data_IF_411272181655
#
_entry.id   IF_411272181655
#
_cell.length_a   1.000
_cell.length_b   1.000
_cell.length_c   1.000
_cell.angle_alpha   90.00
_cell.angle_beta   90.00
_cell.angle_gamma   90.00
#
_symmetry.space_group_name_H-M   'P 1'
#
loop_
_entity.id
_entity.type
_entity.pdbx_description
1 polymer ?
#
# COMPACT_ATOMS: atom_id res chain seq x y z
N UNK A 1 22.98 19.23 34.37
CA UNK A 1 22.10 19.68 33.59
C UNK A 1 20.95 18.19 33.70
N UNK A 2 20.35 17.99 34.53
CA UNK A 2 19.08 16.44 34.34
C UNK A 2 18.70 15.99 33.45
N UNK A 3 19.30 14.97 32.59
CA UNK A 3 18.65 14.32 31.84
C UNK A 3 17.13 13.70 32.43
N UNK A 4 16.12 14.22 31.13
CA UNK A 4 14.83 13.54 31.52
C UNK A 4 14.76 12.55 30.83
N UNK A 5 15.18 10.99 31.54
CA UNK A 5 14.52 9.88 30.92
C UNK A 5 12.95 9.66 30.94
N UNK A 6 12.18 9.29 29.96
CA UNK A 6 10.57 9.15 29.99
C UNK A 6 10.52 8.07 30.63
N UNK A 7 9.93 7.86 31.53
CA UNK A 7 9.22 6.79 32.76
C UNK A 7 8.96 5.74 31.50
N UNK A 8 9.32 4.33 32.51
CA UNK A 8 8.49 3.14 32.02
C UNK A 8 7.16 2.71 32.18
N UNK A 9 6.24 4.06 32.04
CA UNK A 9 4.85 3.67 32.58
C UNK A 9 4.08 3.27 31.27
N UNK A 10 4.33 4.15 30.15
CA UNK A 10 4.19 3.96 28.38
C UNK A 10 3.55 1.93 27.85
N UNK A 11 4.15 0.90 28.83
CA UNK A 11 4.25 -0.22 28.40
C UNK A 11 2.41 -0.54 28.67
N UNK A 12 1.54 0.09 28.33
CA UNK A 12 0.10 0.10 28.40
C UNK A 12 0.00 -1.18 27.87
N UNK A 13 -1.02 -2.35 28.48
CA UNK A 13 -1.12 -3.48 27.86
C UNK A 13 -1.84 -3.63 26.76
N UNK A 14 -0.46 -3.62 25.58
CA UNK A 14 -1.22 -3.91 24.38
C UNK A 14 -2.64 -4.82 24.18
N UNK A 15 -3.36 -4.44 23.56
CA UNK A 15 -4.69 -5.36 23.22
C UNK A 15 -4.32 -6.58 22.77
N UNK A 16 -4.59 -7.54 22.95
CA UNK A 16 -3.88 -9.25 22.26
C UNK A 16 -4.11 -8.94 20.77
N UNK A 17 -5.50 -7.90 19.95
CA UNK A 17 -5.08 -7.76 18.77
C UNK A 17 -3.76 -6.73 18.31
N UNK A 18 -3.71 -5.80 18.67
CA UNK A 18 -2.27 -5.03 18.60
C UNK A 18 -0.96 -5.90 18.79
N UNK A 19 -1.07 -7.06 19.70
CA UNK A 19 0.22 -8.08 19.26
C UNK A 19 -0.32 -8.95 18.48
N UNK A 20 -0.93 -9.60 18.09
CA UNK A 20 -1.35 -10.03 17.00
C UNK A 20 -1.05 -9.48 15.21
N UNK A 21 -1.62 -8.71 15.47
CA UNK A 21 -1.10 -7.50 14.57
C UNK A 21 0.66 -7.28 14.11
N UNK A 22 1.46 -6.68 15.28
CA UNK A 22 2.42 -6.60 15.30
C UNK A 22 3.06 -8.32 15.28
N UNK A 23 2.95 -9.24 15.61
CA UNK A 23 3.22 -10.33 15.16
C UNK A 23 3.49 -11.12 13.68
N UNK A 24 2.21 -10.49 13.31
CA UNK A 24 2.09 -10.71 11.53
C UNK A 24 2.80 -9.79 10.39
N UNK A 25 2.89 -8.64 11.17
CA UNK A 25 3.54 -7.58 10.34
C UNK A 25 5.31 -7.86 10.60
N UNK A 26 5.63 -8.10 11.46
CA UNK A 26 7.39 -8.66 11.86
C UNK A 26 7.56 -10.00 10.96
N UNK A 27 6.35 -11.22 10.92
CA UNK A 27 6.72 -11.91 10.07
C UNK A 27 6.46 -11.65 8.68
N UNK A 28 5.93 -11.12 8.32
CA UNK A 28 5.92 -10.23 6.81
C UNK A 28 7.22 -9.69 6.66
N UNK A 29 7.36 -9.19 7.36
CA UNK A 29 9.26 -7.97 7.19
C UNK A 29 9.27 -7.22 6.05
N UNK A 30 10.17 -7.68 4.97
CA UNK A 30 10.25 -6.61 3.75
C UNK A 30 8.89 -6.76 2.72
N UNK A 31 8.36 -8.02 2.75
CA UNK A 31 7.10 -8.23 1.72
C UNK A 31 5.80 -7.40 2.28
N UNK A 32 5.96 -6.85 3.25
CA UNK A 32 4.56 -5.70 3.61
C UNK A 32 4.66 -4.94 2.46
N UNK A 33 3.32 -4.81 2.28
CA UNK A 33 3.13 -3.48 1.01
C UNK A 33 3.27 -2.42 1.52
N UNK A 34 3.43 -1.63 2.58
CA UNK A 34 3.85 -0.66 3.05
C UNK A 34 5.99 -0.11 2.69
N UNK A 35 6.44 -1.22 3.37
CA UNK A 35 7.84 -1.51 3.02
C UNK A 35 7.83 -1.53 1.51
N UNK A 36 7.65 -2.18 0.55
CA UNK A 36 7.67 -2.23 -0.82
C UNK A 36 7.19 -1.00 -1.16
N UNK A 37 6.20 -0.70 -1.18
CA UNK A 37 6.25 1.20 -1.56
C UNK A 37 7.26 1.98 -1.17
N UNK A 38 7.98 2.04 0.50
CA UNK A 38 8.62 2.55 0.86
C UNK A 38 9.91 2.69 -0.06
N UNK A 39 10.54 1.10 -0.38
CA UNK A 39 11.73 0.98 -0.81
C UNK A 39 12.17 0.50 -2.04
N UNK A 40 10.93 0.42 -2.76
CA UNK A 40 10.49 -0.05 -4.05
C UNK A 40 10.25 0.77 -4.65
N UNK A 41 8.99 1.62 -4.58
CA UNK A 41 8.46 2.48 -5.66
C UNK A 41 9.20 4.01 -4.69
N UNK A 42 9.15 4.44 -4.02
CA UNK A 42 9.50 5.74 -3.86
C UNK A 42 10.82 5.96 -3.98
N UNK A 43 11.45 5.43 -4.01
CA UNK A 43 13.31 5.06 -4.33
C UNK A 43 13.23 5.68 -6.26
N UNK A 44 11.89 5.21 -6.87
CA UNK A 44 11.84 5.47 -8.51
C UNK A 44 11.58 6.76 -8.79
N UNK A 45 11.73 7.23 -9.66
CA UNK A 45 10.83 8.50 -10.30
C UNK A 45 9.11 8.02 -10.54
N UNK A 46 8.29 8.79 -9.91
CA UNK A 46 6.94 8.65 -9.37
C UNK A 46 6.32 10.00 -9.56
N UNK A 47 4.90 9.76 -10.10
CA UNK A 47 3.96 10.60 -10.33
C UNK A 47 2.67 10.60 -9.17
N UNK A 48 2.19 11.53 -8.62
CA UNK A 48 0.96 11.49 -7.52
C UNK A 48 -0.26 10.61 -8.03
N UNK A 49 -0.93 9.73 -7.82
CA UNK A 49 -2.12 9.35 -8.37
C UNK A 49 -3.25 9.14 -7.15
N UNK A 50 -4.09 10.25 -7.59
CA UNK A 50 -5.74 9.88 -6.54
C UNK A 50 -6.93 8.47 -6.93
N UNK A 51 -6.51 7.87 -5.60
CA UNK A 51 -7.35 6.92 -5.94
C UNK A 51 -8.92 7.15 -5.42
N UNK A 52 -8.60 8.17 -4.32
CA UNK A 52 -9.91 9.02 -3.82
C UNK A 52 -10.58 7.35 -3.44
N UNK A 53 -10.11 6.24 -3.13
CA UNK A 53 -10.65 5.09 -2.87
C UNK A 53 -10.81 5.37 -0.89
N UNK A 54 -12.33 4.60 -0.62
CA UNK A 54 -12.84 4.39 0.70
C UNK A 54 -13.35 3.66 0.72
N UNK A 55 -13.14 2.21 -0.28
CA UNK A 55 -14.29 1.31 -0.10
C UNK A 55 -13.80 0.35 -0.40
N UNK A 56 -14.12 -0.64 0.67
CA UNK A 56 -13.61 -2.35 0.79
C UNK A 56 -13.88 -3.26 -0.95
N UNK A 57 -14.44 -2.84 -1.44
CA UNK A 57 -14.67 -3.48 -2.61
C UNK A 57 -13.98 -3.27 -3.94
N UNK A 58 -12.98 -4.06 -4.25
CA UNK A 58 -11.71 -3.47 -5.34
C UNK A 58 -12.29 -4.73 -6.87
N UNK A 59 -12.53 -4.27 -7.79
CA UNK A 59 -12.74 -4.97 -8.58
C UNK A 59 -12.01 -4.59 -9.86
N UNK A 60 -10.89 -5.67 -10.44
CA UNK A 60 -10.44 -5.49 -11.91
C UNK A 60 -11.65 -6.15 -12.69
N UNK A 61 -12.15 -5.25 -14.15
CA UNK A 61 -12.91 -5.73 -15.06
C UNK A 61 -12.03 -5.09 -16.79
N UNK A 62 -11.86 -6.55 -17.04
CA UNK A 62 -11.75 -6.58 -18.79
C UNK A 62 -12.64 -6.00 -19.51
N UNK A 63 -12.89 -4.81 -20.16
CA UNK A 63 -14.14 -4.18 -21.30
C UNK A 63 -14.26 -4.17 -22.14
N UNK A 64 -14.74 -4.03 -23.20
CA UNK A 64 -14.35 -3.55 -24.49
C UNK A 64 -13.04 -2.57 -24.86
N UNK A 65 -13.05 -1.16 -23.98
CA UNK A 65 -12.25 -0.44 -23.94
C UNK A 65 -11.24 -0.38 -23.12
N UNK A 66 -10.55 -1.88 -23.03
CA UNK A 66 -9.38 -1.74 -21.67
C UNK A 66 -9.99 -2.71 -21.01
N UNK A 67 -8.95 -2.28 -19.64
CA UNK A 67 -9.28 -2.51 -18.33
C UNK A 67 -9.85 -1.13 -17.22
N UNK A 68 -10.61 -2.10 -16.73
CA UNK A 68 -10.97 -0.96 -15.42
C UNK A 68 -10.96 -1.07 -14.07
N UNK A 69 -10.42 -0.46 -13.14
CA UNK A 69 -10.71 -0.49 -11.78
C UNK A 69 -11.61 -0.24 -11.15
N UNK A 70 -12.49 -1.08 -10.63
CA UNK A 70 -13.72 -0.76 -10.30
C UNK A 70 -13.28 -0.36 -8.19
N UNK A 71 -13.78 0.45 -7.92
CA UNK A 71 -14.22 0.82 -6.44
C UNK A 71 -15.03 1.58 -5.95
N UNK A 72 -15.84 0.54 -4.99
CA UNK A 72 -16.97 0.93 -4.60
C UNK A 72 -18.02 1.45 -6.36
N UNK A 73 -18.91 2.58 -6.07
CA UNK A 73 -19.40 3.06 -7.21
C UNK A 73 -18.23 3.85 -8.35
N UNK A 74 -16.99 3.87 -8.33
CA UNK A 74 -16.23 4.42 -8.81
C UNK A 74 -15.72 3.34 -10.23
N UNK A 75 -15.08 3.99 -11.02
CA UNK A 75 -14.67 3.05 -12.36
C UNK A 75 -13.25 4.02 -12.54
N UNK A 76 -12.50 3.35 -12.76
CA UNK A 76 -10.63 4.21 -12.81
C UNK A 76 -10.40 3.32 -14.35
N UNK A 77 -10.47 3.90 -15.34
CA UNK A 77 -9.86 3.41 -16.73
C UNK A 77 -8.43 3.00 -16.23
N UNK A 78 -7.69 2.25 -16.75
CA UNK A 78 -6.11 1.91 -16.30
C UNK A 78 -5.96 1.68 -17.90
N UNK A 79 -4.38 2.30 -18.12
CA UNK A 79 -3.77 1.77 -19.33
C UNK A 79 -3.86 0.26 -19.61
N UNK A 80 -3.56 -0.96 -18.61
CA UNK A 80 -3.41 -1.99 -18.51
C UNK A 80 -3.40 -2.75 -17.60
N UNK A 81 -3.37 -4.10 -17.64
CA UNK A 81 -3.50 -4.85 -16.52
C UNK A 81 -3.00 -4.91 -15.40
N UNK A 82 -1.09 -4.72 -15.58
CA UNK A 82 -0.18 -4.95 -14.50
C UNK A 82 -0.63 -2.94 -13.62
N UNK A 83 -1.30 -1.99 -14.09
CA UNK A 83 -1.58 -0.79 -13.73
C UNK A 83 -2.55 -1.25 -12.55
N UNK A 84 -3.66 -1.54 -13.54
CA UNK A 84 -4.98 -1.74 -12.46
C UNK A 84 -4.13 -3.12 -11.35
N UNK A 85 -3.70 -3.71 -10.90
CA UNK A 85 -3.70 -4.50 -10.06
C UNK A 85 -2.94 -3.90 -8.93
N UNK A 86 -1.66 -3.17 -9.35
CA UNK A 86 -0.98 -2.34 -8.76
C UNK A 86 -1.82 -1.10 -8.01
N UNK A 87 -2.63 -0.76 -8.60
CA UNK A 87 -3.78 -0.05 -7.68
C UNK A 87 -4.60 -0.41 -7.20
N UNK A 88 -4.91 -1.77 -7.22
CA UNK A 88 -6.06 -2.45 -5.97
C UNK A 88 -5.45 -2.64 -4.92
N UNK A 89 -4.39 -2.88 -4.96
CA UNK A 89 -3.75 -2.91 -3.37
C UNK A 89 -3.66 -1.83 -2.88
N UNK A 90 -3.01 -0.83 -3.49
CA UNK A 90 -3.64 0.32 -2.76
C UNK A 90 -5.09 0.87 -2.30
N UNK A 91 -5.96 0.32 -2.91
CA UNK A 91 -7.53 0.83 -3.13
C UNK A 91 -8.29 -0.07 -1.95
N UNK A 92 -7.44 -1.00 -2.05
CA UNK A 92 -7.89 -2.13 -1.01
C UNK A 92 -7.24 -1.89 0.75
N UNK A 93 -6.58 -1.13 0.40
CA UNK A 93 -5.67 -0.69 1.99
C UNK A 93 -6.45 0.37 2.54
N UNK A 94 -7.00 1.55 1.25
CA UNK A 94 -8.04 2.59 1.58
C UNK A 94 -6.82 3.63 1.60
N UNK A 95 -6.13 3.94 0.63
CA UNK A 95 -5.06 5.19 0.34
C UNK A 95 -5.48 6.28 -0.58
N UNK A 96 -6.09 7.45 0.12
CA UNK A 96 -6.32 8.14 -1.34
C UNK A 96 -5.90 8.63 -2.08
N UNK A 97 -4.44 8.37 -1.81
CA UNK A 97 -3.27 8.79 -3.23
C UNK A 97 -2.17 8.05 -3.20
N UNK A 98 -1.95 7.97 -4.22
CA UNK A 98 -0.62 6.86 -4.16
C UNK A 98 0.66 7.26 -5.30
N UNK A 99 1.61 7.07 -5.11
CA UNK A 99 3.10 7.41 -5.89
C UNK A 99 2.90 6.49 -7.06
N UNK A 100 3.10 6.41 -8.42
CA UNK A 100 2.73 5.70 -9.42
C UNK A 100 3.90 5.86 -10.50
N UNK A 101 5.22 4.50 -10.23
CA UNK A 101 6.31 4.85 -11.44
C UNK A 101 5.85 5.25 -12.49
N UNK A 102 6.76 5.93 -12.62
CA UNK A 102 7.03 6.06 -14.68
C UNK A 102 7.13 5.11 -15.67
N UNK A 103 7.88 4.33 -15.02
CA UNK A 103 9.26 3.32 -16.36
C UNK A 103 7.86 2.08 -15.89
N UNK A 104 6.80 2.31 -17.08
CA UNK A 104 5.60 0.90 -17.45
C UNK A 104 5.99 -0.15 -17.19
N UNK A 105 7.41 -1.08 -17.21
CA UNK A 105 8.22 -2.03 -17.38
C UNK A 105 8.45 -2.26 -15.89
N UNK A 106 8.47 -1.52 -14.94
CA UNK A 106 8.71 -2.10 -13.42
C UNK A 106 7.00 -1.82 -12.77
N UNK A 107 5.75 -1.77 -13.15
CA UNK A 107 4.95 -1.90 -12.80
C UNK A 107 4.43 -3.45 -12.67
N UNK A 108 4.48 -4.42 -13.50
CA UNK A 108 4.31 -5.41 -13.80
C UNK A 108 4.92 -6.03 -12.39
N UNK A 109 6.31 -6.00 -12.01
CA UNK A 109 7.16 -6.53 -10.68
C UNK A 109 6.92 -6.13 -9.97
N UNK A 110 6.11 -5.02 -9.52
CA UNK A 110 5.96 -4.17 -8.14
C UNK A 110 4.79 -4.54 -7.98
N UNK A 111 3.36 -4.77 -8.93
CA UNK A 111 2.22 -5.48 -8.54
C UNK A 111 2.17 -7.03 -8.46
N UNK A 112 3.30 -7.53 -8.89
CA UNK A 112 3.16 -9.40 -8.42
C UNK A 112 3.61 -9.11 -6.47
N UNK A 113 4.83 -8.17 -6.64
CA UNK A 113 5.42 -8.11 -5.14
C UNK A 113 4.59 -7.40 -4.42
N UNK A 114 3.36 -6.74 -4.31
CA UNK A 114 2.14 -6.07 -3.81
C UNK A 114 1.72 -7.28 -3.44
N UNK A 115 0.76 -7.63 -4.53
CA UNK A 115 -0.51 -8.72 -4.69
C UNK A 115 0.42 -9.95 -3.65
N UNK A 116 1.44 -10.77 -3.89
CA UNK A 116 2.06 -11.73 -3.29
C UNK A 116 2.24 -10.81 -1.53
N UNK A 117 2.40 -10.09 -1.44
CA UNK A 117 2.54 -9.42 0.11
C UNK A 117 0.91 -9.06 1.05
N UNK A 118 0.14 -8.36 0.02
CA UNK A 118 -1.01 -8.55 0.63
C UNK A 118 -1.59 -9.76 0.61
N UNK A 119 -1.78 -10.95 0.06
CA UNK A 119 -2.36 -12.52 0.13
C UNK A 119 -1.62 -12.98 1.35
N UNK A 120 -0.30 -12.70 1.34
CA UNK A 120 0.61 -13.49 2.34
C UNK A 120 0.09 -12.62 3.65
N UNK A 121 -0.14 -11.48 4.13
CA UNK A 121 -0.84 -11.00 4.65
C UNK A 121 -2.24 -11.61 5.58
N UNK A 122 -3.38 -11.71 3.86
CA UNK A 122 -4.40 -12.13 4.61
C UNK A 122 -4.28 -13.69 5.08
N UNK A 123 -3.59 -14.18 4.24
CA UNK A 123 -3.05 -15.81 4.96
C UNK A 123 -2.69 -16.09 6.21
N UNK A 124 -2.15 -14.48 6.55
CA UNK A 124 -1.74 -14.57 7.91
C UNK A 124 -2.77 -14.85 9.42
N UNK A 125 -3.45 -13.25 8.92
CA UNK A 125 -4.64 -13.13 9.14
C UNK A 125 -5.49 -13.99 10.11
N UNK A 126 -6.11 -14.97 8.93
CA UNK A 126 -6.90 -16.14 8.41
C UNK A 126 -6.68 -17.39 9.59
N UNK A 127 -5.13 -17.36 9.44
CA UNK A 127 -4.33 -18.36 10.02
C UNK A 127 -4.39 -18.30 11.63
N UNK A 128 -3.83 -16.96 12.24
CA UNK A 128 -3.81 -16.03 13.44
C UNK A 128 -5.44 -15.79 14.20
N UNK A 129 -6.82 -15.86 13.51
CA UNK A 129 -7.54 -15.97 13.58
C UNK A 129 -8.58 -17.66 13.44
N UNK A 130 -7.88 -18.28 13.38
CA UNK A 130 -8.58 -19.23 13.10
C UNK A 130 -9.03 -19.62 14.60
N UNK A 131 -10.28 -20.39 14.97
CA UNK A 131 -11.07 -20.43 16.60
C UNK A 131 -11.64 -19.27 16.67
N UNK A 132 -11.27 -18.10 16.03
CA UNK A 132 -12.06 -16.78 16.81
C UNK A 132 -12.99 -16.57 15.95
N UNK A 133 -13.77 -15.45 16.40
CA UNK A 133 -14.86 -15.10 16.03
C UNK A 133 -14.49 -13.93 15.19
N UNK A 134 -15.97 -14.08 14.51
CA UNK A 134 -15.53 -13.13 12.90
C UNK A 134 -15.17 -11.46 12.92
N UNK A 135 -16.03 -11.09 14.33
CA UNK A 135 -15.84 -9.71 14.54
C UNK A 135 -14.03 -9.86 15.41
N UNK A 136 -13.63 -10.72 15.73
CA UNK A 136 -12.01 -10.41 16.22
C UNK A 136 -11.41 -10.71 14.74
N UNK A 137 -11.74 -11.45 14.00
CA UNK A 137 -11.09 -11.38 12.57
C UNK A 137 -11.32 -9.93 11.92
N UNK A 138 -12.17 -9.89 11.63
CA UNK A 138 -12.41 -8.20 10.80
C UNK A 138 -12.09 -7.24 11.85
N UNK A 139 -11.77 -7.06 12.77
CA UNK A 139 -10.84 -6.01 13.48
C UNK A 139 -9.76 -6.62 13.77
N UNK A 140 -8.88 -7.45 13.55
CA UNK A 140 -7.71 -7.61 12.99
C UNK A 140 -7.39 -6.90 11.51
N UNK A 141 -8.14 -7.39 10.88
CA UNK A 141 -7.74 -7.20 8.96
C UNK A 141 -7.98 -5.60 9.46
N UNK A 142 -9.01 -5.18 10.01
CA UNK A 142 -8.91 -3.67 10.19
C UNK A 142 -7.67 -3.11 10.70
N UNK A 143 -6.91 -3.65 11.29
CA UNK A 143 -5.90 -3.38 12.12
C UNK A 143 -4.88 -2.96 11.62
N UNK A 144 -4.57 -4.05 10.80
CA UNK A 144 -3.63 -4.66 9.77
C UNK A 144 -3.47 -3.42 8.45
N UNK A 145 -4.81 -3.26 8.21
CA UNK A 145 -5.05 -2.38 7.20
C UNK A 145 -4.43 -0.76 7.89
N UNK A 146 -4.98 -0.34 8.57
CA UNK A 146 -4.94 0.85 8.90
C UNK A 146 -3.32 0.71 9.31
N UNK A 147 -2.82 -0.36 10.32
CA UNK A 147 -1.55 0.09 10.16
C UNK A 147 -0.58 0.19 8.81
N UNK A 148 -0.59 -0.53 7.85
CA UNK A 148 -0.38 -0.34 6.40
C UNK A 148 -0.61 1.06 5.72
N UNK A 149 -1.90 1.48 5.81
CA UNK A 149 -1.97 2.71 5.31
C UNK A 149 -1.74 3.63 5.83
N UNK A 150 -1.16 3.94 7.49
CA UNK A 150 -0.41 5.03 8.36
C UNK A 150 0.83 4.90 7.57
N UNK A 151 1.35 3.77 7.07
CA UNK A 151 2.77 3.57 7.29
C UNK A 151 3.18 4.23 5.45
N UNK A 152 2.32 4.31 4.43
CA UNK A 152 2.18 4.55 3.36
C UNK A 152 2.04 5.79 3.12
N UNK A 153 0.75 6.44 4.13
CA UNK A 153 0.96 7.84 3.99
C UNK A 153 1.81 8.42 4.46
N UNK A 154 2.75 7.60 5.38
CA UNK A 154 3.98 8.14 6.14
C UNK A 154 4.85 8.48 5.49
N UNK A 155 4.72 7.26 4.26
CA UNK A 155 5.75 7.52 2.83
C UNK A 155 5.80 8.53 1.98
N UNK A 156 4.75 8.82 1.82
CA UNK A 156 3.99 9.79 1.30
C UNK A 156 4.01 9.99 -0.66
N UNK A 157 3.63 10.40 -1.50
CA UNK A 157 2.57 10.41 -2.38
C UNK A 157 3.55 10.81 -3.58
N UNK A 158 4.71 11.08 -3.80
CA UNK A 158 5.70 11.94 -4.21
C UNK A 158 5.23 13.26 -4.79
N UNK A 159 6.21 13.94 -5.81
CA UNK A 159 5.96 14.88 -6.86
C UNK A 159 4.57 14.93 -7.50
N UNK A 160 4.17 15.75 -7.56
CA UNK A 160 2.40 15.76 -8.62
C UNK A 160 2.38 15.72 -9.98
N UNK A 161 4.21 16.68 -10.53
CA UNK A 161 4.67 16.53 -11.63
C UNK A 161 6.12 15.95 -11.36
N UNK A 162 6.92 15.64 -12.49
CA UNK A 162 8.27 14.54 -12.86
C UNK A 162 9.12 15.86 -12.93
N UNK A 163 10.04 15.66 -11.95
CA UNK A 163 11.01 16.59 -11.96
C UNK A 163 12.16 16.04 -13.53
N UNK A 164 11.80 17.59 -14.14
CA UNK A 164 12.53 17.03 -15.80
C UNK A 164 13.96 17.66 -15.83
N UNK A 165 14.96 16.59 -15.75
CA UNK A 165 16.19 16.95 -15.69
C UNK A 165 16.55 17.50 -16.76
N UNK A 166 16.23 18.94 -16.82
CA UNK A 166 17.15 19.74 -18.15
C UNK A 166 18.45 19.76 -18.71
N UNK A 167 18.99 18.42 -18.37
CA UNK A 167 20.46 18.21 -19.18
C UNK A 167 21.09 17.78 -20.44
N UNK A 168 20.07 18.45 -21.60
CA UNK A 168 20.10 18.45 -22.85
C UNK A 168 21.25 19.53 -23.27
N UNK A 169 22.17 18.83 -23.54
CA UNK A 169 23.01 19.77 -24.55
C UNK A 169 22.96 20.27 -25.63
N UNK A 170 21.80 21.45 -25.66
CA UNK A 170 21.22 21.62 -26.92
C UNK A 170 22.79 22.09 -27.70
N UNK A 171 23.49 21.41 -28.70
CA UNK A 171 24.37 21.45 -29.82
C UNK A 171 23.69 23.16 -30.46
N UNK A 172 24.59 24.06 -30.28
CA UNK A 172 24.59 25.29 -30.43
C UNK A 172 24.58 25.17 -32.43
N UNK A 173 24.04 25.28 -33.00
CA UNK A 173 24.15 25.51 -34.14
C UNK A 173 24.89 27.05 -34.96
#
# INVERSE_FOLDING_TARGET
MKKAEPKASELKKQSPMEKAAAEILTQLGEQQPAMIYAERVRTQRTRSFALNATALDVQLQHTLLGVELKIGKKRLSCPDWATARYLAVFARVGVPEIAVPYDITQISRLADELESGWFRMQALAEHAGQGQTARWQSKLIKTLLNAQRIAIEAAGVGPKAPEFIQNTKQRRK
#
